data_IF_985521775065
#
_entry.id   IF_985521775065
#
_cell.length_a   1.000
_cell.length_b   1.000
_cell.length_c   1.000
_cell.angle_alpha   90.00
_cell.angle_beta   90.00
_cell.angle_gamma   90.00
#
_symmetry.space_group_name_H-M   'P 1'
#
loop_
_entity.id
_entity.type
_entity.pdbx_description
1 polymer ?
#
# COMPACT_ATOMS: atom_id res chain seq x y z
N UNK A 1 32.51 -35.40 9.33
CA UNK A 1 32.26 -34.24 8.17
C UNK A 1 30.76 -33.12 9.08
N UNK A 2 31.24 -31.99 8.90
CA UNK A 2 30.01 -31.50 9.55
C UNK A 2 28.86 -31.36 9.16
N UNK A 3 27.83 -31.68 9.00
CA UNK A 3 26.37 -31.22 8.63
C UNK A 3 26.32 -30.06 8.24
N UNK A 4 25.77 -29.69 6.57
CA UNK A 4 25.45 -28.62 6.01
C UNK A 4 24.46 -28.10 6.53
N UNK A 5 23.35 -27.24 7.87
CA UNK A 5 22.71 -27.11 7.97
C UNK A 5 22.47 -25.62 7.05
N UNK A 6 21.38 -25.58 6.08
CA UNK A 6 21.48 -24.53 5.60
C UNK A 6 20.73 -23.18 6.85
N UNK A 7 21.44 -22.15 6.36
CA UNK A 7 21.13 -21.14 7.07
C UNK A 7 19.50 -20.70 7.28
N UNK A 8 18.84 -20.97 8.07
CA UNK A 8 17.42 -20.90 7.93
C UNK A 8 17.19 -19.41 7.29
N UNK A 9 16.58 -18.97 5.96
CA UNK A 9 16.80 -17.94 5.62
C UNK A 9 15.15 -17.99 5.39
N UNK A 10 14.58 -17.84 6.48
CA UNK A 10 13.35 -17.61 7.43
C UNK A 10 13.83 -16.11 7.89
N UNK A 11 12.93 -14.88 7.29
CA UNK A 11 12.50 -13.78 8.19
C UNK A 11 11.31 -12.95 8.40
N UNK A 12 11.22 -12.44 9.43
CA UNK A 12 10.03 -12.06 9.22
C UNK A 12 9.50 -10.77 8.54
N UNK A 13 8.36 -10.46 8.25
CA UNK A 13 7.82 -9.56 7.28
C UNK A 13 9.20 -8.26 7.44
N UNK A 14 9.24 -7.37 6.35
CA UNK A 14 10.10 -6.41 6.00
C UNK A 14 9.97 -5.54 4.87
N UNK A 15 8.76 -4.64 4.72
CA UNK A 15 9.06 -3.31 3.71
C UNK A 15 9.99 -2.89 2.65
N UNK A 16 10.67 -3.10 2.26
CA UNK A 16 11.93 -2.47 1.15
C UNK A 16 10.95 -0.95 0.52
N UNK A 17 10.14 -1.10 0.25
CA UNK A 17 9.27 0.13 -0.61
C UNK A 17 8.05 -0.29 0.21
N UNK A 18 7.64 0.95 1.24
CA UNK A 18 6.42 0.89 1.44
C UNK A 18 5.61 2.18 0.91
N UNK A 19 4.24 1.94 1.23
CA UNK A 19 3.50 2.81 0.47
C UNK A 19 3.46 4.09 0.54
N UNK A 20 2.83 5.03 -0.42
CA UNK A 20 2.93 6.13 -0.37
C UNK A 20 1.74 6.98 -0.86
N UNK A 21 1.44 8.15 -0.29
CA UNK A 21 0.00 9.05 -0.73
C UNK A 21 0.05 8.98 -2.16
N UNK A 22 -1.83 8.96 -2.25
CA UNK A 22 -1.73 9.05 -4.07
C UNK A 22 -3.34 10.18 -3.24
N UNK A 23 -2.72 11.20 -4.69
CA UNK A 23 -3.99 12.05 -5.33
C UNK A 23 -4.49 11.76 -6.14
N UNK A 24 -5.80 11.07 -7.02
CA UNK A 24 -6.79 10.99 -8.20
C UNK A 24 -7.50 11.27 -8.29
N UNK A 25 -7.74 12.06 -9.95
CA UNK A 25 -8.68 12.52 -10.36
C UNK A 25 -9.73 11.87 -10.38
N UNK A 26 -11.11 11.67 -9.93
CA UNK A 26 -12.57 11.54 -9.96
C UNK A 26 -12.66 10.53 -11.54
N UNK A 27 -12.87 9.80 -11.76
CA UNK A 27 -13.29 9.02 -12.77
C UNK A 27 -12.05 7.73 -13.12
N UNK A 28 -10.45 8.20 -12.56
CA UNK A 28 -9.25 7.56 -13.05
C UNK A 28 -9.42 6.36 -12.18
N UNK A 29 -8.80 5.02 -12.53
CA UNK A 29 -7.59 4.26 -11.88
C UNK A 29 -6.58 4.74 -10.51
N UNK A 30 -6.54 3.98 -9.26
CA UNK A 30 -5.21 4.35 -8.61
C UNK A 30 -4.82 2.53 -8.47
N UNK A 31 -3.72 2.70 -8.59
CA UNK A 31 -3.38 1.52 -8.03
C UNK A 31 -2.21 1.70 -7.03
N UNK A 32 -2.16 1.48 -5.78
CA UNK A 32 -1.21 1.54 -4.33
C UNK A 32 -0.32 0.02 -4.49
N UNK A 33 1.18 0.51 -4.23
CA UNK A 33 2.01 -0.40 -4.73
C UNK A 33 3.08 -0.59 -3.47
N UNK A 34 3.09 -1.62 -2.75
CA UNK A 34 4.71 -1.54 -2.15
C UNK A 34 5.56 -3.08 -2.65
N UNK A 35 6.82 -3.08 -1.69
CA UNK A 35 7.63 -4.17 -1.81
C UNK A 35 8.35 -4.73 -0.54
N UNK A 36 8.02 -5.52 -0.66
CA UNK A 36 8.81 -6.32 0.84
C UNK A 36 9.23 -7.43 0.61
N UNK A 37 10.11 -7.74 1.74
CA UNK A 37 10.70 -9.18 2.30
C UNK A 37 9.59 -10.04 3.59
N UNK A 38 10.20 -11.54 2.94
CA UNK A 38 9.45 -12.17 4.10
C UNK A 38 9.64 -13.35 3.82
N UNK A 39 9.36 -14.73 4.84
CA UNK A 39 10.13 -16.10 4.42
C UNK A 39 9.72 -16.65 5.76
N UNK A 40 8.89 -17.29 6.17
CA UNK A 40 8.30 -17.83 4.86
C UNK A 40 7.35 -16.78 3.61
N UNK A 41 6.81 -16.64 2.68
CA UNK A 41 6.18 -15.75 2.08
C UNK A 41 4.72 -14.99 3.13
N UNK A 42 4.82 -13.76 3.46
CA UNK A 42 3.65 -13.02 4.17
C UNK A 42 2.24 -13.54 3.38
N UNK A 43 1.24 -13.28 4.54
CA UNK A 43 0.00 -13.36 4.10
C UNK A 43 -0.21 -11.52 4.22
N UNK A 44 -1.04 -11.42 2.97
CA UNK A 44 -1.07 -9.71 3.09
C UNK A 44 -2.52 -9.47 3.40
N UNK A 45 -3.47 -8.42 4.31
CA UNK A 45 -4.32 -8.20 4.25
C UNK A 45 -4.50 -6.71 4.29
N UNK A 46 -5.68 -6.02 3.50
CA UNK A 46 -5.74 -4.84 3.63
C UNK A 46 -6.94 -4.06 4.23
N UNK A 47 -6.91 -2.79 4.68
CA UNK A 47 -7.58 -2.45 5.28
C UNK A 47 -7.49 -0.74 4.80
N UNK A 48 -9.11 -0.19 5.41
CA UNK A 48 -9.75 0.74 4.73
C UNK A 48 -9.87 1.54 5.92
N UNK A 49 -9.04 2.89 6.37
CA UNK A 49 -9.47 2.95 8.30
C UNK A 49 -9.17 1.30 8.97
N UNK A 50 -10.50 1.28 9.36
CA UNK A 50 -10.53 -0.05 10.65
C UNK A 50 -11.18 -1.17 9.66
N UNK A 51 -11.69 -0.81 8.42
CA UNK A 51 -12.82 -2.16 7.35
C UNK A 51 -11.61 -2.91 6.80
N UNK A 52 -11.54 -3.99 7.25
CA UNK A 52 -10.54 -5.34 5.91
C UNK A 52 -11.34 -5.26 4.28
N UNK A 53 -10.45 -4.82 3.57
CA UNK A 53 -10.71 -5.06 2.27
C UNK A 53 -10.62 -6.48 1.84
N UNK A 54 -11.88 -6.82 1.21
CA UNK A 54 -11.91 -8.33 0.37
C UNK A 54 -11.72 -8.00 -1.13
N UNK A 55 -11.23 -8.97 -1.28
CA UNK A 55 -11.06 -8.93 -3.47
C UNK A 55 -12.73 -9.14 -3.80
N UNK A 56 -12.77 -8.32 -4.85
CA UNK A 56 -14.16 -7.86 -5.20
C UNK A 56 -14.22 -6.95 -6.48
N UNK A 57 -15.35 -6.46 -6.95
CA UNK A 57 -15.42 -5.94 -8.31
C UNK A 57 -15.10 -4.41 -7.86
N UNK A 58 -14.85 -4.26 -6.61
CA UNK A 58 -14.01 -2.73 -6.30
C UNK A 58 -13.08 -2.56 -5.90
N UNK A 59 -12.60 -4.02 -5.63
CA UNK A 59 -10.94 -3.70 -5.15
C UNK A 59 -9.85 -4.70 -5.52
N UNK A 60 -9.02 -5.12 -6.22
CA UNK A 60 -8.51 -5.85 -6.37
C UNK A 60 -7.27 -6.10 -6.10
N UNK A 61 -6.82 -7.09 -5.37
CA UNK A 61 -5.51 -7.51 -4.55
C UNK A 61 -4.83 -8.18 -5.53
N UNK A 62 -3.39 -8.21 -5.59
CA UNK A 62 -2.44 -9.09 -6.29
C UNK A 62 -1.15 -8.79 -5.11
N UNK A 63 -0.67 -10.12 -4.84
CA UNK A 63 0.49 -10.72 -4.21
C UNK A 63 1.64 -11.29 -5.24
N UNK A 64 2.77 -11.09 -5.28
CA UNK A 64 3.74 -11.76 -6.51
C UNK A 64 4.97 -11.19 -6.23
N UNK A 65 5.92 -12.14 -6.32
CA UNK A 65 7.02 -11.64 -6.48
C UNK A 65 7.72 -10.61 -5.03
N UNK A 66 7.37 -10.41 -3.99
CA UNK A 66 7.63 -9.41 -3.15
C UNK A 66 6.83 -7.99 -3.45
N UNK A 67 6.15 -8.00 -4.16
CA UNK A 67 5.56 -6.78 -4.71
C UNK A 67 3.40 -6.85 -4.36
N UNK A 68 3.20 -6.06 -3.22
CA UNK A 68 1.67 -6.09 -3.54
C UNK A 68 0.72 -5.17 -3.95
N UNK A 69 -0.20 -5.13 -4.52
CA UNK A 69 -0.87 -4.25 -4.74
C UNK A 69 -2.10 -3.91 -4.64
N UNK A 70 -2.64 -3.01 -4.54
CA UNK A 70 -4.24 -2.92 -4.68
C UNK A 70 -4.67 -1.68 -5.67
N UNK A 71 -5.94 -2.03 -6.36
CA UNK A 71 -6.45 -1.68 -7.44
C UNK A 71 -7.46 -1.23 -7.37
N UNK A 72 -7.95 0.14 -7.24
CA UNK A 72 -9.46 0.70 -7.42
C UNK A 72 -9.29 1.32 -9.03
N UNK A 73 -10.55 0.64 -9.42
CA UNK A 73 -10.65 1.21 -11.10
C UNK A 73 -11.75 2.59 -10.54
N UNK A 74 -11.70 3.19 -11.13
CA UNK A 74 -12.96 4.49 -11.75
C UNK A 74 -12.95 5.22 -10.53
N UNK A 75 -12.16 5.73 -9.30
CA UNK A 75 -12.54 6.52 -8.31
C UNK A 75 -13.24 7.10 -7.89
N UNK A 76 -13.81 7.29 -6.87
CA UNK A 76 -15.16 8.40 -6.75
C UNK A 76 -14.79 9.08 -5.26
N UNK A 77 -15.36 10.23 -4.68
CA UNK A 77 -14.75 10.85 -3.25
C UNK A 77 -15.25 9.38 -2.05
N UNK A 78 -16.41 8.42 -2.33
CA UNK A 78 -15.74 7.51 -1.38
C UNK A 78 -14.68 6.66 -1.13
N UNK A 79 -13.88 6.75 -1.95
CA UNK A 79 -12.48 6.27 -2.16
C UNK A 79 -11.27 6.70 -1.41
N UNK A 80 -11.89 8.33 -1.18
CA UNK A 80 -10.46 8.41 -0.28
C UNK A 80 -10.62 7.92 1.24
N UNK A 81 -9.32 8.38 1.53
CA UNK A 81 -8.97 7.60 3.09
C UNK A 81 -7.64 6.81 3.12
N UNK A 82 -7.22 6.45 4.38
CA UNK A 82 -6.41 6.22 5.14
C UNK A 82 -6.53 4.51 4.44
N UNK A 83 -5.34 3.75 3.48
CA UNK A 83 -5.33 2.60 3.56
C UNK A 83 -3.88 2.06 4.44
N UNK A 84 -3.93 0.96 5.02
CA UNK A 84 -3.18 0.06 5.33
C UNK A 84 -2.89 -1.12 5.13
N UNK A 85 -1.90 -2.17 4.75
CA UNK A 85 -1.87 -3.36 4.12
C UNK A 85 -0.33 -3.65 5.33
N UNK A 86 -1.09 -4.67 5.66
CA UNK A 86 -0.58 -5.88 7.12
C UNK A 86 -0.24 -6.69 6.37
N UNK A 87 1.47 -6.69 6.40
CA UNK A 87 1.93 -8.58 6.31
C UNK A 87 2.61 -9.42 7.38
N UNK A 88 1.89 -10.37 7.36
CA UNK A 88 1.98 -11.87 8.39
C UNK A 88 2.71 -12.71 7.90
N UNK A 89 3.76 -13.56 8.75
CA UNK A 89 4.07 -14.62 8.40
C UNK A 89 4.59 -15.14 9.92
N UNK A 90 5.07 -17.19 10.39
CA UNK A 90 5.19 -17.29 11.82
C UNK A 90 5.94 -16.46 12.22
N UNK A 91 6.90 -15.50 12.19
CA UNK A 91 8.39 -14.56 12.15
C UNK A 91 7.78 -13.62 12.99
N UNK A 92 6.85 -12.69 12.84
CA UNK A 92 5.80 -11.61 12.77
C UNK A 92 5.34 -11.11 12.25
N UNK A 93 4.67 -9.64 11.93
CA UNK A 93 4.23 -8.87 11.36
C UNK A 93 5.01 -7.88 10.94
N UNK A 94 4.26 -7.06 9.80
CA UNK A 94 4.87 -5.40 9.28
C UNK A 94 3.48 -4.90 8.97
N UNK A 95 3.32 -3.53 9.23
CA UNK A 95 2.33 -2.59 8.61
C UNK A 95 2.85 -1.19 7.66
N UNK A 96 2.09 -1.04 6.55
CA UNK A 96 2.45 0.41 5.96
C UNK A 96 0.92 0.84 5.57
N UNK A 97 1.17 2.03 5.67
CA UNK A 97 0.11 3.41 5.30
C UNK A 97 0.38 4.03 4.46
N UNK A 98 -1.18 4.94 3.92
CA UNK A 98 -0.81 6.05 2.98
C UNK A 98 -2.09 6.54 2.76
N UNK A 99 -2.32 7.20 2.98
CA UNK A 99 -3.57 8.39 2.54
C UNK A 99 -3.96 8.43 1.01
N UNK A 100 -4.95 8.16 0.41
CA UNK A 100 -6.15 8.25 -0.40
C UNK A 100 -6.75 9.55 -0.35
N UNK A 101 -6.34 10.54 -1.73
CA UNK A 101 -7.68 11.41 -1.99
C UNK A 101 -8.13 11.80 -3.44
N UNK A 102 -9.46 11.34 -3.35
CA UNK A 102 -9.29 11.74 -4.70
C UNK A 102 -10.28 12.76 -4.81
N UNK A 103 -9.64 13.85 -6.16
CA UNK A 103 -10.54 15.09 -6.42
C UNK A 103 -11.01 15.45 -7.48
N UNK A 104 -11.83 16.21 -7.95
CA UNK A 104 -12.56 16.43 -9.01
C UNK A 104 -11.98 17.67 -9.51
N UNK A 105 -11.52 18.20 -10.65
CA UNK A 105 -10.67 19.09 -11.39
C UNK A 105 -11.00 20.54 -11.19
N UNK A 106 -12.51 21.04 -10.69
CA UNK A 106 -13.27 21.83 -10.22
C UNK A 106 -12.61 21.95 -8.83
N UNK A 107 -11.70 21.60 -8.17
CA UNK A 107 -11.11 21.76 -6.58
C UNK A 107 -10.20 22.12 -6.68
N UNK A 108 -9.91 23.49 -6.51
CA UNK A 108 -8.98 24.36 -6.43
C UNK A 108 -8.32 24.25 -5.01
N UNK A 109 -8.99 23.87 -4.05
CA UNK A 109 -8.41 23.74 -2.83
C UNK A 109 -7.19 22.34 -3.05
N UNK A 110 -8.04 21.47 -3.33
CA UNK A 110 -6.88 20.17 -3.26
C UNK A 110 -5.77 20.51 -3.83
N UNK A 111 -5.91 20.93 -5.40
CA UNK A 111 -4.55 21.32 -6.17
C UNK A 111 -3.66 21.87 -5.25
N UNK A 112 -3.82 23.22 -4.66
CA UNK A 112 -3.05 23.97 -3.27
C UNK A 112 -2.72 23.26 -2.59
N UNK A 113 -3.45 22.58 -1.76
CA UNK A 113 -2.48 21.77 -0.80
C UNK A 113 -1.67 20.46 -1.20
N UNK A 114 -1.92 19.59 -2.14
CA UNK A 114 -0.80 19.29 -2.90
C UNK A 114 0.43 20.12 -3.11
N UNK A 115 0.45 21.17 -3.98
CA UNK A 115 1.26 22.31 -3.91
C UNK A 115 2.18 22.91 -2.71
N UNK A 116 1.73 22.25 -1.89
CA UNK A 116 2.05 23.14 -0.50
C UNK A 116 2.79 21.60 0.03
N UNK A 117 2.50 20.59 -0.14
CA UNK A 117 2.75 19.25 0.47
C UNK A 117 3.74 18.78 -0.84
N UNK A 118 4.00 19.32 -1.98
CA UNK A 118 5.20 19.00 -2.83
C UNK A 118 6.56 19.92 -2.34
N UNK A 119 6.30 21.09 -2.12
CA UNK A 119 7.28 22.35 -1.69
C UNK A 119 7.80 21.48 -0.17
N UNK A 120 7.24 21.23 0.80
CA UNK A 120 7.73 20.87 1.98
C UNK A 120 8.40 19.77 1.88
N UNK A 121 8.28 19.09 1.08
CA UNK A 121 9.01 17.79 0.68
C UNK A 121 10.58 18.03 0.07
N UNK A 122 10.29 19.04 -0.89
CA UNK A 122 11.81 19.54 -1.58
C UNK A 122 13.19 20.01 -0.24
N UNK A 123 12.32 20.95 0.96
CA UNK A 123 13.33 21.47 1.27
C UNK A 123 14.04 20.69 2.77
N UNK A 124 14.89 19.09 2.11
CA UNK A 124 15.89 18.87 2.90
C UNK A 124 17.18 18.59 1.72
#
# INVERSE_FOLDING_TARGET
>A
MKEYKPKDLSMKPEFILPLKDHAVRCGHDCTMSCAFLGRPPPQASWYKGDVKISDGPRFWQSTANGVCTLTIPTCNAKDSGDYTLVLENPLGKAQCKCSLIIFDKDDKSILERLIEARKAKQII
#
